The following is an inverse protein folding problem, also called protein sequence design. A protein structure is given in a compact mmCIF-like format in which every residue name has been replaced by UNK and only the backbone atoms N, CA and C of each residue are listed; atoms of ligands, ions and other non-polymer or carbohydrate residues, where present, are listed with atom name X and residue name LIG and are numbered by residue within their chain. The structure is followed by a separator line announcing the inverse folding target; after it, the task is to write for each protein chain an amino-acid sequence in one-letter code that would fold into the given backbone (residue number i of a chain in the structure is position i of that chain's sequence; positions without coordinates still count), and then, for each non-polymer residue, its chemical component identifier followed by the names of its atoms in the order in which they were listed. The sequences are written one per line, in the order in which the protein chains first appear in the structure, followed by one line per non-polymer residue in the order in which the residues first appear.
data_IF_969156968669
#
_entry.id   IF_969156968669
#
_cell.length_a   1.000
_cell.length_b   1.000
_cell.length_c   1.000
_cell.angle_alpha   90.00
_cell.angle_beta   90.00
_cell.angle_gamma   90.00
#
_symmetry.space_group_name_H-M   'P 1'
#
loop_
_entity.id
_entity.type
_entity.pdbx_description
1 polymer ?
#
# COMPACT_ATOMS: atom_id res chain seq x y z
N UNK A 1 -31.57 30.92 -30.18
CA UNK A 1 -29.67 31.01 -30.40
C UNK A 1 -28.90 29.91 -29.28
N UNK A 2 -28.85 28.81 -29.94
CA UNK A 2 -28.20 27.84 -28.89
C UNK A 2 -26.62 28.06 -28.73
N UNK A 3 -26.73 28.28 -27.62
CA UNK A 3 -24.99 28.03 -26.93
C UNK A 3 -24.28 26.91 -27.27
N UNK A 4 -23.58 26.47 -28.64
CA UNK A 4 -23.06 25.25 -28.70
C UNK A 4 -21.93 25.07 -28.18
N UNK A 5 -21.31 24.26 -27.02
CA UNK A 5 -20.07 24.45 -25.96
C UNK A 5 -19.81 23.87 -27.20
N UNK A 6 -18.28 25.17 -27.73
CA UNK A 6 -16.99 24.37 -28.18
C UNK A 6 -16.18 23.78 -27.66
N UNK A 7 -15.18 22.62 -27.64
CA UNK A 7 -14.50 21.86 -27.14
C UNK A 7 -13.40 22.08 -27.83
N UNK A 8 -13.01 23.92 -27.21
CA UNK A 8 -11.67 24.65 -27.84
C UNK A 8 -10.52 24.35 -26.42
N UNK A 9 -9.82 23.21 -26.70
CA UNK A 9 -8.44 22.99 -26.41
C UNK A 9 -8.26 21.63 -26.16
N UNK A 10 -7.79 21.12 -27.50
CA UNK A 10 -7.02 20.07 -27.43
C UNK A 10 -5.64 20.01 -27.13
N UNK A 11 -5.19 19.42 -26.19
CA UNK A 11 -3.86 19.92 -25.01
C UNK A 11 -2.57 19.81 -25.76
N UNK A 12 -1.60 20.56 -26.01
CA UNK A 12 -0.55 20.13 -26.80
C UNK A 12 0.19 18.93 -26.63
N UNK A 13 0.03 18.26 -27.76
CA UNK A 13 0.98 16.86 -27.42
C UNK A 13 2.53 17.24 -26.52
N UNK A 14 2.40 16.17 -25.55
CA UNK A 14 4.25 16.46 -25.11
C UNK A 14 3.75 17.34 -23.71
N UNK A 15 3.09 18.01 -23.06
CA UNK A 15 3.03 18.32 -21.56
C UNK A 15 2.58 16.77 -20.59
N UNK A 16 3.46 16.38 -19.50
CA UNK A 16 3.16 15.54 -18.80
C UNK A 16 2.09 16.33 -18.12
N UNK A 17 0.82 14.89 -17.95
CA UNK A 17 -0.50 15.61 -17.18
C UNK A 17 -0.29 15.31 -15.63
N UNK A 18 1.02 14.83 -15.37
CA UNK A 18 1.60 14.99 -13.85
C UNK A 18 1.70 16.19 -13.45
N UNK A 19 1.34 17.13 -12.33
CA UNK A 19 2.16 18.25 -12.13
C UNK A 19 3.27 17.87 -11.03
N UNK A 20 4.33 18.67 -11.96
CA UNK A 20 5.81 18.90 -12.14
C UNK A 20 5.86 18.18 -10.22
N UNK A 21 5.55 19.17 -9.38
CA UNK A 21 5.58 18.60 -8.09
C UNK A 21 5.56 17.47 -7.65
N UNK A 22 5.08 16.14 -8.15
CA UNK A 22 4.91 14.71 -7.79
C UNK A 22 5.63 14.24 -9.08
N UNK A 23 6.22 14.87 -9.92
CA UNK A 23 7.00 13.82 -11.19
C UNK A 23 7.99 12.76 -10.87
N UNK A 24 8.79 13.43 -9.34
CA UNK A 24 9.97 12.05 -8.92
C UNK A 24 8.81 10.98 -8.18
N UNK A 25 8.03 11.04 -7.47
CA UNK A 25 6.94 10.24 -7.22
C UNK A 25 6.46 9.26 -8.09
N UNK A 26 6.50 9.67 -9.48
CA UNK A 26 6.01 8.71 -10.87
C UNK A 26 7.26 7.99 -10.98
N UNK A 27 8.55 8.32 -10.50
CA UNK A 27 9.79 7.63 -10.92
C UNK A 27 9.71 6.65 -9.93
N UNK A 28 10.16 5.05 -10.29
CA UNK A 28 10.37 4.07 -9.90
C UNK A 28 9.39 3.52 -8.62
N UNK A 29 7.80 4.10 -9.02
CA UNK A 29 6.34 3.38 -8.48
C UNK A 29 6.02 2.11 -9.80
N UNK A 30 6.05 1.13 -8.45
CA UNK A 30 6.07 0.09 -9.26
C UNK A 30 4.90 -0.49 -9.04
N UNK A 31 4.03 -0.12 -7.74
CA UNK A 31 2.18 -0.59 -7.60
C UNK A 31 1.92 0.93 -6.93
N UNK A 32 0.62 0.82 -7.66
CA UNK A 32 -0.53 2.06 -7.40
C UNK A 32 -1.49 1.13 -7.25
N UNK A 33 -2.30 0.62 -6.50
CA UNK A 33 -3.53 -0.21 -6.32
C UNK A 33 -4.51 1.20 -5.65
N UNK A 34 -5.38 2.28 -6.39
CA UNK A 34 -6.62 2.62 -5.74
C UNK A 34 -7.63 1.47 -5.07
N UNK A 35 -7.80 1.24 -4.16
CA UNK A 35 -8.71 0.36 -4.01
C UNK A 35 -9.99 0.57 -3.95
N UNK A 36 -10.92 -0.32 -4.70
CA UNK A 36 -12.31 0.40 -5.12
C UNK A 36 -12.90 -0.87 -5.02
N UNK A 37 -13.39 -2.10 -4.05
CA UNK A 37 -14.60 -2.73 -4.36
C UNK A 37 -15.55 -2.57 -3.40
N UNK A 38 -16.62 -2.05 -4.65
CA UNK A 38 -18.03 -1.54 -4.57
C UNK A 38 -18.74 -2.93 -3.84
N UNK A 39 -18.99 -3.30 -2.35
CA UNK A 39 -20.10 -3.96 -1.92
C UNK A 39 -20.36 -5.34 -2.61
N UNK A 40 -19.45 -6.15 -1.80
CA UNK A 40 -19.53 -7.61 -1.91
C UNK A 40 -19.11 -8.32 -2.70
N UNK A 41 -17.96 -7.86 -3.36
CA UNK A 41 -17.12 -8.65 -4.85
C UNK A 41 -16.23 -9.23 -4.26
N UNK A 42 -16.08 -10.84 -4.14
CA UNK A 42 -15.20 -11.58 -4.05
C UNK A 42 -14.27 -11.44 -4.83
N UNK A 43 -12.41 -11.22 -4.46
CA UNK A 43 -11.50 -10.97 -5.16
C UNK A 43 -11.07 -12.18 -5.57
N UNK A 44 -10.98 -12.30 -7.27
CA UNK A 44 -10.86 -13.46 -8.37
C UNK A 44 -9.77 -13.03 -8.35
N UNK A 45 -8.47 -13.87 -8.07
CA UNK A 45 -6.65 -14.15 -8.36
C UNK A 45 -6.67 -12.97 -9.92
N UNK A 46 -6.02 -12.12 -9.34
CA UNK A 46 -5.44 -11.37 -10.78
C UNK A 46 -4.55 -11.62 -11.43
N UNK A 47 -4.37 -12.72 -11.16
CA UNK A 47 -2.86 -13.26 -12.01
C UNK A 47 -3.38 -14.52 -13.42
N UNK A 48 -2.99 -13.30 -14.39
CA UNK A 48 -3.02 -13.74 -15.76
C UNK A 48 -2.07 -12.74 -16.29
N UNK A 49 -0.89 -13.58 -16.73
CA UNK A 49 0.16 -12.98 -17.29
C UNK A 49 0.21 -12.73 -18.65
N UNK A 50 -0.54 -13.36 -19.55
CA UNK A 50 -0.96 -13.04 -20.95
C UNK A 50 -1.75 -11.76 -21.39
N UNK A 51 -1.94 -11.20 -20.82
CA UNK A 51 -3.50 -9.46 -20.58
C UNK A 51 -2.37 -8.47 -20.22
N UNK A 52 -1.84 -8.00 -21.43
CA UNK A 52 -0.87 -6.63 -20.70
C UNK A 52 -2.47 -5.65 -20.87
N UNK A 53 -2.61 -5.56 -19.45
CA UNK A 53 -3.30 -4.30 -19.26
C UNK A 53 -5.05 -4.26 -19.28
N UNK A 54 -5.61 -5.39 -18.76
CA UNK A 54 -7.09 -5.29 -19.15
C UNK A 54 -7.76 -6.07 -17.80
N UNK A 55 -7.73 -5.14 -16.85
CA UNK A 55 -8.94 -4.92 -15.67
C UNK A 55 -10.28 -5.22 -16.31
N UNK A 56 -10.64 -6.79 -16.49
CA UNK A 56 -11.81 -6.99 -16.51
C UNK A 56 -12.70 -6.89 -15.51
N UNK A 57 -13.56 -5.62 -15.52
CA UNK A 57 -14.55 -6.11 -14.45
C UNK A 57 -15.83 -6.29 -15.17
N UNK A 58 -16.50 -7.72 -14.65
CA UNK A 58 -17.79 -8.07 -15.23
C UNK A 58 -18.91 -7.05 -15.04
N UNK A 59 -18.66 -5.68 -14.23
CA UNK A 59 -19.87 -5.17 -14.41
C UNK A 59 -19.37 -3.27 -14.82
N UNK A 60 -18.96 -3.46 -15.88
CA UNK A 60 -19.44 -2.16 -17.09
C UNK A 60 -18.96 -1.09 -16.50
N UNK A 61 -17.64 -0.58 -15.68
CA UNK A 61 -17.39 0.47 -15.16
C UNK A 61 -16.49 1.40 -16.03
N UNK A 62 -16.74 1.76 -16.75
CA UNK A 62 -16.15 2.63 -17.56
C UNK A 62 -15.22 3.61 -16.76
N UNK A 63 -13.67 3.24 -16.44
CA UNK A 63 -13.47 4.84 -15.91
C UNK A 63 -13.36 6.34 -16.43
N UNK A 64 -14.18 6.65 -15.63
CA UNK A 64 -14.72 8.44 -16.24
C UNK A 64 -14.47 8.82 -15.01
N UNK A 65 -13.42 9.97 -14.94
CA UNK A 65 -13.08 11.00 -14.38
C UNK A 65 -14.35 11.83 -13.66
N UNK A 66 -14.84 11.78 -12.59
CA UNK A 66 -16.10 12.18 -12.01
C UNK A 66 -16.56 12.00 -10.60
N UNK A 67 -16.40 12.86 -9.97
CA UNK A 67 -16.86 13.48 -8.39
C UNK A 67 -16.07 12.15 -7.18
N UNK A 68 -15.14 13.23 -6.44
CA UNK A 68 -15.34 12.97 -5.24
C UNK A 68 -16.03 11.72 -4.12
N UNK A 69 -15.99 10.54 -4.28
CA UNK A 69 -16.28 10.01 -3.42
C UNK A 69 -14.98 8.97 -2.90
N UNK A 70 -15.00 8.84 -1.41
CA UNK A 70 -14.08 8.02 -0.97
C UNK A 70 -14.89 6.65 -0.68
N UNK A 71 -14.26 6.24 -1.44
CA UNK A 71 -15.06 4.64 -1.11
C UNK A 71 -13.68 3.48 -0.11
N UNK A 72 -14.36 3.14 1.33
CA UNK A 72 -13.68 2.73 1.67
C UNK A 72 -14.48 1.91 1.82
N UNK A 73 -13.50 0.67 1.39
CA UNK A 73 -14.37 -0.80 1.45
C UNK A 73 -13.82 -1.86 2.93
N UNK A 74 -14.65 -2.57 3.75
CA UNK A 74 -13.98 -3.03 5.02
C UNK A 74 -13.79 -4.39 4.62
N UNK A 75 -12.45 -4.83 4.59
CA UNK A 75 -12.27 -6.37 4.94
C UNK A 75 -13.06 -7.21 6.04
N UNK A 76 -13.99 -7.94 5.81
CA UNK A 76 -14.23 -8.78 7.02
C UNK A 76 -13.18 -9.59 7.70
N UNK A 77 -13.05 -9.23 9.34
CA UNK A 77 -11.92 -10.40 10.19
C UNK A 77 -12.27 -11.34 9.91
N UNK A 78 -11.40 -11.94 9.52
CA UNK A 78 -10.92 -13.62 9.40
C UNK A 78 -10.00 -13.89 10.10
N UNK A 79 -9.52 -14.42 11.57
CA UNK A 79 -8.42 -14.02 12.21
C UNK A 79 -7.39 -15.84 12.08
N UNK A 80 -8.72 -16.94 11.55
CA UNK A 80 -7.65 -18.11 10.96
C UNK A 80 -7.55 -19.03 9.72
N UNK A 81 -8.24 -17.84 8.48
CA UNK A 81 -7.84 -18.56 7.48
C UNK A 81 -7.59 -17.37 6.45
N UNK A 82 -6.15 -17.31 6.27
CA UNK A 82 -5.23 -16.20 5.97
C UNK A 82 -6.20 -15.54 4.34
N UNK A 83 -6.82 -16.64 3.71
CA UNK A 83 -7.61 -16.19 2.17
C UNK A 83 -8.94 -16.11 2.05
N UNK A 84 -9.43 -15.23 2.86
CA UNK A 84 -10.97 -14.93 2.71
C UNK A 84 -11.19 -13.41 2.12
N UNK A 85 -10.01 -12.79 2.20
CA UNK A 85 -10.18 -11.31 2.51
C UNK A 85 -8.68 -10.36 2.20
N UNK A 86 -7.66 -10.67 1.48
CA UNK A 86 -6.93 -10.45 0.79
C UNK A 86 -6.54 -10.35 0.09
N UNK A 87 -5.30 -9.19 -0.91
CA UNK A 87 -5.17 -9.05 -1.70
C UNK A 87 -3.77 -9.26 -2.63
N UNK A 88 -3.29 -10.32 -3.35
CA UNK A 88 -2.26 -10.52 -3.98
C UNK A 88 -1.95 -9.41 -5.18
N UNK A 89 -0.53 -8.39 -4.85
CA UNK A 89 -0.77 -8.11 -5.96
C UNK A 89 1.03 -8.27 -6.86
N UNK A 90 1.71 -8.90 -6.25
CA UNK A 90 3.05 -9.16 -6.96
C UNK A 90 3.67 -10.36 -6.34
N UNK A 91 4.91 -11.50 -7.07
CA UNK A 91 5.17 -12.12 -6.53
C UNK A 91 6.26 -11.81 -5.49
N UNK A 92 6.79 -12.29 -4.54
CA UNK A 92 8.51 -12.00 -3.25
C UNK A 92 8.83 -11.74 -4.69
N UNK A 93 9.03 -12.27 -5.58
CA UNK A 93 10.58 -12.04 -6.35
C UNK A 93 10.40 -10.64 -7.33
N UNK A 94 9.48 -9.79 -7.01
CA UNK A 94 9.60 -8.82 -8.12
C UNK A 94 9.40 -7.49 -6.31
N UNK A 95 9.50 -8.24 -5.47
CA UNK A 95 9.16 -6.92 -4.10
C UNK A 95 10.45 -6.99 -3.86
N UNK A 96 11.45 -5.27 -3.85
CA UNK A 96 13.09 -4.83 -3.73
C UNK A 96 13.70 -5.88 -2.55
N UNK A 97 14.79 -6.08 -2.59
CA UNK A 97 15.60 -6.61 -1.66
C UNK A 97 16.41 -5.92 -0.52
N UNK A 98 16.58 -4.57 -1.27
CA UNK A 98 17.56 -3.46 -0.27
C UNK A 98 16.77 -2.33 0.08
N UNK A 99 16.05 -1.36 -0.76
CA UNK A 99 15.44 -0.22 -0.38
C UNK A 99 13.93 -0.52 -1.25
N UNK A 100 12.76 -0.29 -0.29
CA UNK A 100 11.26 0.48 -0.79
C UNK A 100 10.92 1.20 0.11
N UNK A 101 9.83 1.56 -0.40
CA UNK A 101 8.92 2.79 0.62
C UNK A 101 7.72 2.20 -0.16
N UNK A 102 6.67 2.08 0.92
CA UNK A 102 5.23 1.24 0.87
C UNK A 102 4.61 2.33 1.95
N UNK A 103 3.74 3.24 1.18
CA UNK A 103 2.37 4.51 1.43
C UNK A 103 1.28 3.08 1.34
N UNK A 104 0.25 3.22 2.34
CA UNK A 104 -0.69 2.93 2.79
C UNK A 104 -1.94 3.95 3.65
N UNK A 105 -3.21 4.23 2.90
CA UNK A 105 -4.48 4.55 3.72
C UNK A 105 -5.05 3.70 3.96
N UNK A 106 -5.42 3.42 5.52
CA UNK A 106 -6.04 2.64 6.19
C UNK A 106 -6.73 3.14 7.34
N UNK A 107 -8.27 2.93 7.66
CA UNK A 107 -9.08 3.60 8.41
C UNK A 107 -9.36 2.14 9.43
N UNK A 108 -8.91 2.09 10.75
CA UNK A 108 -9.53 1.23 11.35
C UNK A 108 -11.18 1.39 11.99
N UNK A 109 -11.94 0.54 11.93
CA UNK A 109 -13.98 0.79 12.12
C UNK A 109 -14.04 0.52 13.53
N UNK A 110 -12.97 -0.25 14.18
CA UNK A 110 -12.98 -0.73 15.64
C UNK A 110 -11.55 0.03 16.44
N UNK A 111 -12.25 -0.24 17.97
CA UNK A 111 -10.98 0.15 18.86
C UNK A 111 -10.22 -1.92 18.94
N UNK A 112 -10.83 -2.45 18.81
CA UNK A 112 -10.10 -3.76 19.76
C UNK A 112 -9.03 -3.87 18.44
N UNK A 113 -7.97 -3.98 19.09
CA UNK A 113 -6.29 -4.72 18.37
C UNK A 113 -6.40 -6.24 18.16
N UNK A 114 -6.03 -6.20 17.11
CA UNK A 114 -6.10 -7.93 16.63
C UNK A 114 -4.85 -8.59 15.90
N UNK A 115 -4.54 -9.89 15.98
CA UNK A 115 -3.11 -10.59 15.30
C UNK A 115 -3.72 -10.26 13.93
N UNK A 116 -3.32 -9.04 13.01
CA UNK A 116 -3.23 -9.01 12.03
C UNK A 116 -2.46 -8.51 11.16
N UNK A 117 -2.21 -8.97 9.68
CA UNK A 117 -0.87 -8.34 8.97
C UNK A 117 -1.78 -7.14 8.38
N UNK A 118 -1.40 -5.76 8.14
CA UNK A 118 -1.78 -5.01 6.81
C UNK A 118 -1.43 -5.06 5.19
N UNK A 119 -0.79 -5.26 5.35
CA UNK A 119 0.21 -5.88 3.99
C UNK A 119 1.49 -6.84 4.08
N UNK A 120 1.98 -7.40 3.35
CA UNK A 120 3.09 -8.72 3.35
C UNK A 120 2.77 -9.58 2.73
N UNK A 121 3.92 -10.53 3.02
CA UNK A 121 3.71 -11.94 2.63
C UNK A 121 3.00 -12.72 3.16
N UNK A 122 1.92 -13.71 2.57
CA UNK A 122 1.11 -14.46 3.04
C UNK A 122 1.27 -15.89 3.56
N UNK A 123 2.34 -15.86 3.29
CA UNK A 123 3.54 -17.57 4.62
C UNK A 123 4.56 -16.95 5.20
N UNK A 124 4.91 -18.38 5.79
CA UNK A 124 6.05 -18.42 6.34
C UNK A 124 7.48 -19.15 6.24
N UNK A 125 7.39 -19.55 5.09
CA UNK A 125 8.35 -20.35 4.37
C UNK A 125 9.98 -19.88 4.68
N UNK A 126 10.13 -18.69 4.35
CA UNK A 126 11.55 -18.39 4.51
C UNK A 126 11.38 -16.90 5.26
N UNK A 127 11.36 -16.84 6.65
CA UNK A 127 11.49 -15.78 7.79
C UNK A 127 12.43 -14.17 6.52
N UNK A 128 13.39 -14.72 6.21
CA UNK A 128 14.43 -13.43 5.56
C UNK A 128 13.56 -12.74 4.56
N UNK A 129 12.06 -14.03 4.00
CA UNK A 129 11.56 -13.08 2.66
C UNK A 129 10.17 -12.31 3.29
N UNK A 130 10.88 -11.78 4.10
CA UNK A 130 9.56 -10.66 4.89
C UNK A 130 10.00 -9.44 4.07
N UNK A 131 9.00 -8.82 4.43
CA UNK A 131 8.24 -7.51 3.32
C UNK A 131 6.84 -7.45 4.00
N UNK A 132 6.69 -6.54 5.24
CA UNK A 132 5.55 -6.29 5.50
C UNK A 132 4.81 -5.27 6.91
N UNK A 133 3.85 -5.15 7.23
CA UNK A 133 3.90 -4.79 8.06
C UNK A 133 2.16 -5.04 9.07
N UNK A 134 2.04 -5.19 10.44
CA UNK A 134 1.24 -4.53 10.93
C UNK A 134 0.76 -3.47 11.57
N UNK A 135 -0.19 -2.93 11.49
CA UNK A 135 -0.88 -1.98 12.08
C UNK A 135 -2.67 -1.66 11.96
N UNK A 136 -2.51 -1.64 13.64
CA UNK A 136 -1.57 -2.28 14.68
C UNK A 136 -1.82 -3.73 14.87
N UNK A 137 -0.35 -4.50 15.09
CA UNK A 137 -0.80 -6.00 15.68
C UNK A 137 -1.51 -5.70 17.34
N UNK A 138 -2.08 -7.24 17.88
CA UNK A 138 -2.96 -7.07 18.46
C UNK A 138 -2.81 -7.03 20.10
N UNK A 139 -0.91 -6.19 20.31
CA UNK A 139 -0.64 -5.49 21.23
C UNK A 139 -0.72 -4.06 21.26
N UNK A 140 -1.01 -3.77 20.30
CA UNK A 140 -1.53 -2.34 19.57
C UNK A 140 0.11 -1.91 19.46
N UNK A 141 1.17 -2.51 18.58
CA UNK A 141 2.22 -2.27 18.55
C UNK A 141 1.94 -2.10 17.11
N UNK A 142 2.59 -0.85 16.18
CA UNK A 142 2.99 -1.87 14.69
C UNK A 142 4.16 -1.79 14.79
N UNK A 143 4.26 -2.99 13.59
CA UNK A 143 5.54 -3.60 13.23
C UNK A 143 5.78 -3.44 11.74
N UNK A 144 7.14 -3.27 11.50
CA UNK A 144 7.53 -2.92 9.87
C UNK A 144 8.73 -4.04 9.77
N UNK A 145 8.48 -4.82 9.18
CA UNK A 145 9.27 -6.13 8.55
C UNK A 145 9.99 -6.50 7.56
N UNK A 146 11.29 -6.49 7.53
CA UNK A 146 11.97 -6.70 6.16
C UNK A 146 12.85 -7.09 6.18
N UNK A 147 13.29 -8.70 6.08
CA UNK A 147 14.09 -9.91 6.11
C UNK A 147 14.10 -10.22 7.12
N UNK A 148 13.06 -10.61 7.90
CA UNK A 148 12.89 -10.93 8.96
C UNK A 148 12.29 -10.59 9.89
N UNK A 149 11.99 -10.75 11.33
CA UNK A 149 11.23 -10.54 12.65
C UNK A 149 12.14 -10.42 13.60
N UNK A 150 13.50 -10.23 13.78
CA UNK A 150 13.84 -9.67 14.95
C UNK A 150 14.20 -8.06 15.19
N UNK A 151 13.55 -7.82 16.31
CA UNK A 151 13.33 -6.06 16.35
C UNK A 151 15.23 -5.69 16.50
N UNK A 152 15.25 -4.68 16.10
CA UNK A 152 16.24 -3.96 16.32
C UNK A 152 17.00 -3.64 14.88
N UNK A 153 17.17 -5.49 14.24
CA UNK A 153 17.93 -5.54 12.98
C UNK A 153 16.89 -6.09 12.12
N UNK A 154 15.86 -6.61 11.68
CA UNK A 154 15.03 -6.88 10.75
C UNK A 154 13.20 -6.40 10.61
N UNK A 155 13.29 -5.62 11.97
CA UNK A 155 11.78 -5.04 12.48
C UNK A 155 12.07 -4.28 13.41
N UNK A 156 11.16 -3.29 13.11
CA UNK A 156 11.50 -1.90 14.04
C UNK A 156 9.41 -1.71 14.19
N UNK A 157 9.69 -1.88 15.65
CA UNK A 157 8.33 -1.61 16.19
C UNK A 157 8.35 -0.65 17.16
N UNK A 158 7.16 0.23 17.01
CA UNK A 158 6.51 1.41 17.00
C UNK A 158 4.99 1.17 18.44
N UNK A 159 5.43 1.08 20.01
CA UNK A 159 4.23 1.24 20.57
C UNK A 159 3.61 2.35 20.74
N UNK A 160 2.24 2.30 21.32
CA UNK A 160 1.75 3.83 22.16
C UNK A 160 1.06 4.71 20.95
N UNK A 161 0.98 4.70 19.67
CA UNK A 161 0.09 4.97 18.59
C UNK A 161 -1.57 5.34 18.77
N UNK A 162 -1.87 5.57 18.47
CA UNK A 162 -3.03 5.57 18.05
C UNK A 162 -3.78 5.09 16.38
N UNK A 163 -4.88 5.12 16.27
CA UNK A 163 -5.59 3.96 15.14
C UNK A 163 -6.48 4.71 14.74
N UNK A 164 -6.84 5.64 13.52
CA UNK A 164 -7.89 5.71 13.15
C UNK A 164 -8.13 5.93 11.66
N UNK A 165 -8.28 6.87 10.98
CA UNK A 165 -8.25 7.46 9.13
C UNK A 165 -6.99 7.72 9.14
N UNK A 166 -5.98 6.76 8.87
CA UNK A 166 -4.43 6.96 9.11
C UNK A 166 -3.62 6.76 7.52
N UNK A 167 -2.66 7.73 7.27
CA UNK A 167 -1.84 7.40 5.94
C UNK A 167 -0.26 6.80 6.88
N UNK A 168 -0.07 5.44 6.21
CA UNK A 168 0.86 5.08 6.81
C UNK A 168 1.96 4.77 5.84
N UNK A 169 3.46 5.16 6.05
CA UNK A 169 4.36 5.31 5.44
C UNK A 169 5.58 4.40 5.88
N UNK A 170 6.04 3.27 5.29
CA UNK A 170 7.40 2.41 6.10
C UNK A 170 8.36 2.82 4.75
N UNK A 171 9.64 2.58 5.31
CA UNK A 171 10.68 2.52 4.66
C UNK A 171 12.03 1.86 4.94
N UNK A 172 12.34 1.39 3.65
CA UNK A 172 13.85 0.58 4.14
C UNK A 172 14.34 1.04 3.25
N UNK A 173 16.06 1.46 3.83
CA UNK A 173 17.33 1.58 2.97
C UNK A 173 18.46 2.09 3.14
N UNK A 174 18.95 2.91 2.37
CA UNK A 174 20.26 3.42 2.77
C UNK A 174 20.40 4.46 4.40
N UNK A 175 19.00 5.02 4.81
CA UNK A 175 18.72 5.10 6.08
C UNK A 175 18.39 4.13 7.15
N UNK A 176 18.63 3.01 6.41
CA UNK A 176 17.25 2.39 7.57
C UNK A 176 16.20 1.82 7.80
N UNK A 177 15.60 1.49 8.49
CA UNK A 177 13.80 1.54 8.80
C UNK A 177 13.35 2.74 8.97
N UNK A 178 12.17 3.27 8.66
CA UNK A 178 11.36 4.38 8.83
C UNK A 178 10.07 4.08 8.94
N UNK A 179 9.43 4.36 10.25
CA UNK A 179 7.64 4.35 9.97
C UNK A 179 7.24 5.65 10.18
N UNK A 180 6.40 6.63 9.42
CA UNK A 180 5.53 7.57 9.08
C UNK A 180 3.94 7.10 9.68
N UNK A 181 3.52 8.11 10.39
CA UNK A 181 2.14 8.46 10.74
C UNK A 181 1.49 9.67 10.28
N UNK A 182 0.61 9.88 9.56
CA UNK A 182 -0.13 10.95 8.31
C UNK A 182 1.57 11.99 8.41
N UNK A 183 2.32 11.88 7.87
CA UNK A 183 4.06 12.45 7.44
C UNK A 183 4.62 12.64 8.51
N UNK A 184 4.23 12.29 10.15
CA UNK A 184 4.99 12.35 10.89
C UNK A 184 5.80 11.16 11.17
N UNK A 185 7.22 11.48 11.19
CA UNK A 185 8.01 10.11 11.47
C UNK A 185 7.73 9.68 12.84
N UNK A 186 7.30 8.51 13.07
CA UNK A 186 7.39 7.71 14.95
C UNK A 186 8.28 7.13 15.31
N UNK A 187 8.88 6.10 14.29
CA UNK A 187 10.03 5.27 15.02
C UNK A 187 10.98 5.18 13.15
N UNK A 188 12.22 4.80 13.96
CA UNK A 188 12.97 4.89 13.28
C UNK A 188 14.70 3.88 13.67
N UNK A 189 15.32 3.24 12.59
CA UNK A 189 16.51 3.04 13.11
C UNK A 189 17.53 2.93 12.12
N UNK A 190 18.63 2.89 11.91
CA UNK A 190 19.73 3.70 11.05
C UNK A 190 20.95 2.11 10.38
N UNK A 191 20.23 0.97 10.84
CA UNK A 191 20.99 -0.44 10.43
C UNK A 191 20.24 -0.57 9.30
N UNK A 192 21.11 -0.88 7.86
CA UNK A 192 20.60 -1.00 6.82
C UNK A 192 20.01 -2.55 6.63
N UNK A 193 18.66 -2.82 6.01
CA UNK A 193 18.56 -4.05 6.33
C UNK A 193 18.46 -5.04 4.87
N UNK A 194 18.27 -5.78 4.59
CA UNK A 194 18.19 -6.70 3.10
C UNK A 194 17.30 -7.87 3.63
N UNK A 195 16.44 -8.10 2.30
CA UNK A 195 15.30 -9.29 2.50
C UNK A 195 16.30 -10.15 1.63
N UNK A 196 15.76 -11.52 1.51
CA UNK A 196 15.62 -12.71 0.38
C UNK A 196 14.77 -12.74 -0.70
N UNK A 197 14.96 -12.91 -1.41
CA UNK A 197 13.17 -13.28 -2.29
C UNK A 197 12.74 -14.70 -2.06
N UNK A 198 11.63 -15.04 -1.51
CA UNK A 198 10.62 -15.93 -0.82
C UNK A 198 10.06 -16.48 -2.41
N UNK A 199 9.33 -17.77 -2.11
CA UNK A 199 7.94 -18.37 -3.49
C UNK A 199 6.61 -17.46 -3.23
N UNK A 200 6.38 -16.51 -2.15
CA UNK A 200 4.70 -16.68 -1.66
C UNK A 200 4.62 -15.11 -2.61
N UNK A 201 3.34 -14.76 -2.57
CA UNK A 201 2.77 -13.39 -2.95
C UNK A 201 2.95 -12.43 -1.93
N UNK A 202 3.30 -10.96 -2.77
CA UNK A 202 3.01 -10.37 -2.04
C UNK A 202 1.73 -9.34 -1.93
N UNK A 203 0.92 -9.08 -0.64
CA UNK A 203 -0.44 -8.04 -0.94
C UNK A 203 -0.65 -7.69 0.05
N UNK A 204 -2.25 -6.85 -0.21
CA UNK A 204 -2.49 -6.20 1.38
C UNK A 204 -4.18 -6.99 2.10
N UNK A 205 -3.80 -7.01 3.59
CA UNK A 205 -4.65 -7.61 3.92
C UNK A 205 -4.01 -8.85 5.10
N UNK A 206 -2.99 -9.26 4.45
CA UNK A 206 -2.46 -10.20 5.05
C UNK A 206 -0.60 -9.98 5.34
N UNK A 207 0.21 -10.55 6.62
CA UNK A 207 1.37 -10.93 7.00
C UNK A 207 1.79 -11.93 7.73
N UNK A 208 2.67 -12.68 7.26
CA UNK A 208 3.06 -13.62 8.87
C UNK A 208 2.06 -14.36 8.85
N UNK A 209 1.47 -15.62 7.98
CA UNK A 209 0.07 -16.25 7.85
C UNK A 209 -1.28 -15.89 9.03
N UNK A 210 -1.38 -14.40 8.79
CA UNK A 210 -2.15 -13.34 9.56
C UNK A 210 -3.04 -12.97 8.50
N UNK A 211 -4.43 -12.98 8.47
CA UNK A 211 -5.22 -11.91 7.98
C UNK A 211 -5.29 -10.62 8.47
N UNK A 212 -6.45 -10.08 7.99
CA UNK A 212 -6.90 -7.83 7.84
C UNK A 212 -7.39 -8.60 9.42
N UNK A 213 -7.64 -7.12 9.92
CA UNK A 213 -7.99 -5.91 10.74
C UNK A 213 -9.39 -6.25 10.35
N UNK A 214 -10.28 -5.77 11.31
CA UNK A 214 -11.12 -4.55 10.78
C UNK A 214 -10.66 -3.17 10.43
N UNK A 215 -10.77 -3.34 9.38
CA UNK A 215 -10.15 -2.13 8.97
C UNK A 215 -10.59 -1.82 6.80
N UNK A 216 -10.71 -0.95 6.98
CA UNK A 216 -10.58 -0.15 5.40
C UNK A 216 -9.85 0.55 5.10
N UNK A 217 -9.28 0.24 3.45
CA UNK A 217 -8.34 0.58 2.61
C UNK A 217 -8.77 1.67 1.48
N UNK A 218 -7.66 2.69 1.23
CA UNK A 218 -8.33 3.26 0.05
C UNK A 218 -7.26 3.15 -1.10
N UNK A 219 -5.95 3.06 -0.53
CA UNK A 219 -4.99 3.27 -1.93
C UNK A 219 -3.77 2.13 -0.76
N UNK A 220 -3.01 1.65 -1.70
CA UNK A 220 -1.35 1.34 -1.47
C UNK A 220 -0.40 1.55 -2.63
N UNK A 221 0.81 2.11 -2.44
CA UNK A 221 1.78 1.85 -3.25
C UNK A 221 2.89 1.94 -2.87
N UNK A 222 3.78 0.71 -3.89
CA UNK A 222 5.13 0.73 -3.56
C UNK A 222 5.96 1.46 -4.31
N UNK A 223 7.21 1.67 -3.57
CA UNK A 223 7.96 1.90 -4.54
C UNK A 223 9.51 1.27 -4.37
N UNK A 224 10.47 1.20 -5.78
CA UNK A 224 11.74 0.53 -5.63
C UNK A 224 12.82 1.26 -5.04
N UNK A 225 12.65 2.02 -3.98
CA UNK A 225 13.18 3.16 -4.01
C UNK A 225 13.20 3.41 -2.49
N UNK A 226 14.36 4.08 -1.48
CA UNK A 226 14.12 4.53 -0.68
C UNK A 226 13.53 6.46 -1.02
N UNK A 227 12.11 6.57 -0.25
CA UNK A 227 11.61 7.99 -0.57
C UNK A 227 12.44 9.47 0.01
N UNK A 228 12.37 10.13 -0.07
CA UNK A 228 12.99 10.89 0.48
C UNK A 228 12.14 11.71 1.60
N UNK A 229 12.36 12.47 2.86
CA UNK A 229 11.70 12.59 3.96
C UNK A 229 10.34 13.85 3.47
N UNK A 230 11.12 14.70 2.16
CA UNK A 230 10.12 15.76 1.55
C UNK A 230 9.21 15.17 0.85
N UNK A 231 9.10 13.97 0.18
CA UNK A 231 8.50 13.06 -1.17
C UNK A 231 7.53 12.52 0.04
N UNK A 232 7.83 11.91 1.04
CA UNK A 232 6.82 10.84 1.94
C UNK A 232 6.23 12.07 2.99
N UNK A 233 6.73 13.56 2.97
CA UNK A 233 5.30 14.23 3.78
C UNK A 233 4.42 14.78 2.62
N UNK A 234 4.76 14.96 1.61
CA UNK A 234 4.04 15.67 0.22
C UNK A 234 3.17 14.45 0.00
N UNK A 235 3.73 12.74 0.08
CA UNK A 235 2.65 11.51 -0.09
C UNK A 235 1.58 11.36 0.95
N UNK A 236 2.16 11.81 2.10
CA UNK A 236 1.12 11.35 2.59
C UNK A 236 -0.14 12.67 3.25
N UNK A 237 0.25 13.74 2.70
CA UNK A 237 -0.56 14.84 2.92
C UNK A 237 -1.19 15.08 1.70
N UNK A 238 -1.32 14.51 0.62
CA UNK A 238 -2.20 14.53 -0.72
C UNK A 238 -1.60 13.61 -1.67
N UNK A 239 -2.16 12.02 -0.96
CA UNK A 239 -2.23 10.64 -1.54
C UNK A 239 -2.53 11.05 -2.73
N UNK A 240 -3.85 11.16 -3.06
CA UNK A 240 -5.10 11.62 -4.11
C UNK A 240 -4.04 12.58 -5.03
N UNK A 241 -3.48 13.55 -4.84
CA UNK A 241 -2.83 14.39 -5.88
C UNK A 241 -1.89 13.63 -6.73
N UNK A 242 -0.86 12.66 -6.03
CA UNK A 242 -0.23 11.51 -6.60
C UNK A 242 -0.78 11.06 -7.76
N UNK A 243 -1.93 10.20 -7.72
CA UNK A 243 -2.62 9.39 -8.42
C UNK A 243 -3.83 10.68 -9.84
N UNK A 244 -3.88 11.39 -9.38
CA UNK A 244 -4.43 12.49 -10.21
C UNK A 244 -3.69 13.40 -11.01
N UNK A 245 -3.86 13.11 -12.34
CA UNK A 245 -3.22 13.75 -13.18
C UNK A 245 -3.82 15.66 -12.92
#
# INVERSE_FOLDING_TARGET
MSNIFKPDRIMPLGKSLIDPRYQSLWDDLLVLAPIWLGGGARVQNLVDPTNEGTIVDTANTVWRHGRRGRVLEQLVHNPFVPDVDDIDFLPSAEVPTTAATILLHQRKTDTTNRNSGAFGIDTFDVPQATCGAHVPYGNGTVYWDFGGFTGGSSRLSVPGLTFGDDVWVFVVGSRGMEIWQNGTLVGSHGNSVTRTVGSANWGLGHHDVRGNDLVEYSFLALWQRELSHSEIRLASNNPFGMITP
#
